data_IF_097792901679
#
_entry.id   IF_097792901679
#
_cell.length_a   1.000
_cell.length_b   1.000
_cell.length_c   1.000
_cell.angle_alpha   90.00
_cell.angle_beta   90.00
_cell.angle_gamma   90.00
#
_symmetry.space_group_name_H-M   'P 1'
#
loop_
_entity.id
_entity.type
_entity.pdbx_description
1 polymer ?
#
# COMPACT_ATOMS: atom_id res chain seq x y z
N UNK A 1 13.68 47.26 -62.20
CA UNK A 1 14.69 47.40 -63.77
C UNK A 1 15.51 46.62 -63.70
N UNK A 2 16.05 45.30 -64.31
CA UNK A 2 17.24 44.45 -64.70
C UNK A 2 18.22 44.68 -63.54
N UNK A 3 18.29 43.39 -63.33
CA UNK A 3 19.68 42.41 -63.63
C UNK A 3 21.18 43.04 -63.28
N UNK A 4 22.25 41.91 -63.30
CA UNK A 4 22.52 40.66 -63.52
C UNK A 4 23.90 40.54 -62.60
N UNK A 5 23.66 39.13 -62.09
CA UNK A 5 24.32 37.68 -62.39
C UNK A 5 26.32 38.48 -61.97
N UNK A 6 26.62 37.44 -62.09
CA UNK A 6 27.93 36.26 -61.52
C UNK A 6 29.56 37.66 -61.81
N UNK A 7 30.64 37.00 -61.02
CA UNK A 7 31.33 36.22 -61.46
C UNK A 7 32.45 35.89 -60.62
N UNK A 8 32.99 34.57 -60.68
CA UNK A 8 34.10 33.89 -59.72
C UNK A 8 35.18 33.92 -60.10
N UNK A 9 36.46 33.14 -59.25
CA UNK A 9 38.08 33.51 -59.64
C UNK A 9 38.88 34.16 -58.34
N UNK A 10 40.07 33.38 -57.62
CA UNK A 10 40.46 32.31 -57.54
C UNK A 10 41.62 32.54 -56.46
N UNK A 11 41.77 31.78 -55.39
CA UNK A 11 42.92 31.18 -55.02
C UNK A 11 43.87 32.29 -54.27
N UNK A 12 43.85 31.62 -52.76
CA UNK A 12 45.31 30.93 -52.62
C UNK A 12 45.31 31.10 -50.66
N UNK A 13 45.69 29.52 -50.67
CA UNK A 13 46.61 29.46 -49.40
C UNK A 13 45.58 29.03 -48.19
N UNK A 14 45.52 28.07 -47.49
CA UNK A 14 45.35 27.10 -46.08
C UNK A 14 47.14 27.15 -45.73
N UNK A 15 47.61 27.28 -44.53
CA UNK A 15 47.32 26.07 -43.36
C UNK A 15 47.52 26.54 -42.13
N UNK A 16 46.73 25.82 -40.97
CA UNK A 16 46.89 25.98 -39.76
C UNK A 16 45.86 25.28 -38.86
N UNK A 17 45.19 24.05 -39.02
CA UNK A 17 44.58 23.52 -38.24
C UNK A 17 44.11 23.30 -36.89
N UNK A 18 43.41 23.94 -35.89
CA UNK A 18 42.68 23.80 -34.91
C UNK A 18 41.55 22.75 -34.70
N UNK A 19 41.76 21.78 -34.12
CA UNK A 19 40.47 21.12 -34.12
C UNK A 19 39.76 20.66 -33.22
N UNK A 20 38.21 20.97 -33.80
CA UNK A 20 37.36 20.73 -32.68
C UNK A 20 37.12 19.35 -32.47
N UNK A 21 36.21 19.11 -30.98
CA UNK A 21 36.03 17.45 -30.80
C UNK A 21 35.36 17.12 -31.53
N UNK A 22 34.93 16.12 -31.85
CA UNK A 22 33.82 15.53 -32.11
C UNK A 22 32.58 15.10 -31.04
N UNK A 23 31.63 16.07 -31.34
CA UNK A 23 30.52 15.83 -30.94
C UNK A 23 29.97 14.21 -31.24
N UNK A 24 30.99 13.20 -30.11
CA UNK A 24 30.50 11.84 -30.38
C UNK A 24 28.70 12.12 -29.43
N UNK A 25 27.52 11.58 -30.63
CA UNK A 25 26.85 10.89 -30.22
C UNK A 25 27.23 9.54 -30.10
N UNK A 26 26.83 9.64 -28.30
CA UNK A 26 26.55 8.15 -27.77
C UNK A 26 25.58 7.46 -29.04
N UNK A 27 25.95 6.45 -29.54
CA UNK A 27 25.27 5.44 -30.39
C UNK A 27 24.59 4.66 -29.40
N UNK A 28 23.75 4.44 -28.40
CA UNK A 28 23.94 3.58 -28.06
C UNK A 28 22.86 1.93 -28.31
N UNK A 29 24.15 1.23 -27.53
CA UNK A 29 24.44 -0.31 -28.58
C UNK A 29 22.63 -0.92 -28.61
N UNK A 30 22.48 -1.08 -30.31
CA UNK A 30 20.52 -1.61 -30.28
C UNK A 30 20.76 -3.41 -29.58
N UNK A 31 21.83 -4.06 -29.32
CA UNK A 31 22.12 -4.84 -28.14
C UNK A 31 21.52 -4.75 -26.63
N UNK A 32 22.29 -3.38 -26.12
CA UNK A 32 21.91 -2.87 -24.99
C UNK A 32 20.93 -2.53 -24.73
N UNK A 33 19.46 -1.99 -26.02
CA UNK A 33 18.20 -1.69 -25.81
C UNK A 33 17.16 -2.57 -25.64
N UNK A 34 17.63 -3.94 -26.33
CA UNK A 34 16.86 -5.29 -26.61
C UNK A 34 17.14 -6.26 -25.30
N UNK A 35 18.02 -5.90 -24.52
CA UNK A 35 18.72 -6.36 -23.14
C UNK A 35 17.77 -5.72 -22.30
N UNK A 36 17.85 -4.54 -21.98
CA UNK A 36 17.36 -3.48 -21.16
C UNK A 36 15.35 -3.72 -20.85
N UNK A 37 14.94 -3.96 -22.59
CA UNK A 37 13.82 -4.30 -22.81
C UNK A 37 13.26 -5.34 -22.33
N UNK A 38 14.30 -6.72 -22.50
CA UNK A 38 13.82 -8.15 -21.94
C UNK A 38 13.81 -7.86 -20.47
N UNK A 39 14.58 -7.28 -20.57
CA UNK A 39 14.80 -7.21 -18.18
C UNK A 39 13.15 -6.32 -17.98
N UNK A 40 12.64 -5.58 -18.58
CA UNK A 40 11.83 -4.75 -18.14
C UNK A 40 10.60 -5.70 -18.27
N UNK A 41 10.40 -6.95 -19.78
CA UNK A 41 9.34 -7.57 -20.26
C UNK A 41 9.04 -7.99 -18.45
N UNK A 42 10.99 -9.48 -18.61
CA UNK A 42 10.81 -9.83 -17.63
C UNK A 42 10.28 -9.35 -15.94
N UNK A 43 10.60 -8.32 -15.48
CA UNK A 43 10.31 -7.79 -14.05
C UNK A 43 8.93 -7.73 -14.29
N UNK A 44 8.09 -7.10 -15.54
CA UNK A 44 6.57 -7.18 -15.78
C UNK A 44 5.78 -8.13 -15.51
N UNK A 45 6.32 -9.52 -16.32
CA UNK A 45 6.45 -10.70 -15.85
C UNK A 45 6.33 -11.46 -14.22
N UNK A 46 6.97 -11.14 -14.28
CA UNK A 46 7.53 -11.37 -12.27
C UNK A 46 6.41 -11.38 -11.21
N UNK A 47 6.04 -9.53 -11.90
CA UNK A 47 5.11 -9.10 -10.68
C UNK A 47 3.41 -9.65 -10.85
N UNK A 48 3.59 -10.08 -12.23
CA UNK A 48 2.02 -10.76 -12.50
C UNK A 48 1.76 -12.22 -12.05
N UNK A 49 2.75 -12.60 -11.33
CA UNK A 49 2.67 -13.97 -10.99
C UNK A 49 2.77 -14.49 -9.75
N UNK A 50 3.27 -13.24 -8.91
CA UNK A 50 3.42 -13.46 -7.47
C UNK A 50 2.26 -12.20 -6.62
N UNK A 51 2.52 -12.60 -4.93
CA UNK A 51 1.65 -11.55 -4.53
C UNK A 51 2.60 -9.98 -4.52
N UNK A 52 1.96 -8.75 -4.12
CA UNK A 52 2.38 -7.63 -4.49
C UNK A 52 3.28 -7.97 -3.09
N UNK A 53 4.27 -6.55 -3.05
CA UNK A 53 5.10 -6.28 -1.88
C UNK A 53 4.80 -5.15 -1.98
N UNK A 54 5.14 -4.89 -0.27
CA UNK A 54 4.54 -3.58 0.77
C UNK A 54 4.78 -2.22 -0.08
N UNK A 55 6.11 -2.35 -0.54
CA UNK A 55 6.58 -1.40 -0.62
C UNK A 55 5.71 -0.72 -2.52
N UNK A 56 5.33 -1.92 -3.89
CA UNK A 56 4.50 -1.69 -4.36
C UNK A 56 3.15 -1.39 -4.09
N UNK A 57 2.34 -2.02 -2.92
CA UNK A 57 1.49 -1.10 -2.68
C UNK A 57 1.62 0.84 -2.21
N UNK A 58 2.54 0.71 -1.09
CA UNK A 58 2.76 2.23 -0.95
C UNK A 58 2.78 3.09 -2.21
N UNK A 59 3.25 2.46 -2.84
CA UNK A 59 3.76 3.04 -4.46
C UNK A 59 2.46 3.54 -5.30
N UNK A 60 1.15 2.59 -4.47
CA UNK A 60 0.37 2.72 -5.57
C UNK A 60 0.54 2.03 -7.16
N UNK A 61 1.55 1.08 -7.13
CA UNK A 61 1.40 0.30 -8.36
C UNK A 61 0.41 -1.00 -8.31
N UNK A 62 -0.55 -1.11 -7.45
CA UNK A 62 -1.11 -2.18 -7.16
C UNK A 62 -2.17 -2.24 -7.85
N UNK A 63 -3.47 -3.25 -8.14
CA UNK A 63 -4.80 -2.67 -7.82
C UNK A 63 -5.66 -3.22 -7.51
N UNK A 64 -7.05 -3.03 -7.11
CA UNK A 64 -8.17 -3.72 -6.15
C UNK A 64 -7.87 -5.04 -6.63
N UNK A 65 -8.03 -6.14 -5.27
CA UNK A 65 -8.33 -5.70 -4.02
C UNK A 65 -7.67 -5.37 -3.10
N UNK A 66 -5.85 -5.32 -3.84
CA UNK A 66 -4.68 -5.04 -2.95
C UNK A 66 -3.94 -3.99 -3.31
N UNK A 67 -4.51 -2.71 -3.09
CA UNK A 67 -4.05 -1.03 -2.84
C UNK A 67 -4.12 -0.72 -2.09
N UNK A 68 -3.55 0.34 -2.01
CA UNK A 68 -3.10 1.08 -1.10
C UNK A 68 -4.70 2.01 -0.48
N UNK A 69 -5.72 2.05 -1.22
CA UNK A 69 -6.84 2.35 -1.03
C UNK A 69 -7.65 1.38 0.14
N UNK A 70 -7.05 -0.31 0.10
CA UNK A 70 -8.21 -0.92 0.15
C UNK A 70 -7.37 -1.14 1.34
N UNK A 71 -5.29 -1.06 1.16
CA UNK A 71 -5.05 -1.15 2.80
C UNK A 71 -5.48 -0.31 3.71
N UNK A 72 -5.57 1.04 3.38
CA UNK A 72 -5.64 2.33 4.59
C UNK A 72 -7.36 1.94 5.34
N UNK A 73 -8.32 1.18 4.45
CA UNK A 73 -9.62 0.68 5.04
C UNK A 73 -9.06 -0.13 5.88
N UNK A 74 -8.72 -1.46 5.74
CA UNK A 74 -8.12 -2.57 6.62
C UNK A 74 -7.50 -2.15 7.79
N UNK A 75 -6.52 -1.11 7.68
CA UNK A 75 -6.37 -0.65 9.19
C UNK A 75 -6.84 0.57 9.96
N UNK A 76 -7.53 1.13 9.18
CA UNK A 76 -9.01 2.34 9.73
C UNK A 76 -10.28 1.00 10.81
N UNK A 77 -9.85 -0.29 10.53
CA UNK A 77 -11.07 -1.23 10.94
C UNK A 77 -10.33 -1.67 12.37
N UNK A 78 -9.09 -1.66 11.71
CA UNK A 78 -7.96 -1.64 13.26
C UNK A 78 -7.92 -1.20 14.55
N UNK A 79 -7.87 0.07 13.89
CA UNK A 79 -7.81 1.30 14.53
C UNK A 79 -6.23 1.87 14.88
N UNK A 80 -5.61 1.32 13.60
CA UNK A 80 -4.24 1.35 13.47
C UNK A 80 -4.06 2.66 11.91
N UNK A 81 -4.68 3.23 11.37
CA UNK A 81 -4.47 4.12 10.37
C UNK A 81 -3.32 5.36 10.46
N UNK A 82 -3.15 5.77 12.04
CA UNK A 82 -2.38 6.84 12.42
C UNK A 82 -0.94 6.12 11.41
N UNK A 83 -0.27 5.34 11.84
CA UNK A 83 0.76 4.70 11.58
C UNK A 83 1.09 4.92 9.47
N UNK A 84 0.03 4.85 9.42
CA UNK A 84 -0.18 4.98 7.76
C UNK A 84 -0.40 6.16 7.58
N UNK A 85 -1.01 7.01 7.83
CA UNK A 85 -1.52 8.65 7.73
C UNK A 85 0.27 9.41 8.22
N UNK A 86 1.16 8.73 9.68
CA UNK A 86 2.08 9.48 9.59
C UNK A 86 3.41 9.43 8.77
N UNK A 87 3.09 8.07 7.92
CA UNK A 87 4.43 7.51 6.97
C UNK A 87 3.97 7.92 5.32
N UNK A 88 2.65 8.74 5.29
CA UNK A 88 2.12 9.25 4.25
C UNK A 88 2.68 10.68 4.61
N UNK A 89 2.60 11.35 5.74
CA UNK A 89 2.82 12.47 5.71
C UNK A 89 3.93 13.08 5.60
N UNK A 90 4.93 12.10 6.32
CA UNK A 90 6.30 11.80 6.00
C UNK A 90 6.91 11.85 4.75
N UNK A 91 6.28 11.18 4.11
CA UNK A 91 7.05 10.73 2.54
C UNK A 91 6.24 12.29 1.59
N UNK A 92 5.05 13.28 2.15
CA UNK A 92 5.14 14.24 1.25
C UNK A 92 6.34 15.14 2.23
N UNK A 93 6.45 14.87 3.19
CA UNK A 93 7.58 16.10 3.90
C UNK A 93 8.80 16.22 3.17
N UNK A 94 9.57 14.61 2.91
CA UNK A 94 10.62 14.26 1.95
C UNK A 94 10.65 14.89 0.40
N UNK A 95 9.16 14.93 -0.27
CA UNK A 95 9.18 15.19 -1.58
C UNK A 95 9.38 16.72 -1.34
N UNK A 96 8.65 17.48 -0.61
CA UNK A 96 9.15 18.83 -0.07
C UNK A 96 10.26 19.10 0.15
N UNK A 97 11.22 18.29 0.63
CA UNK A 97 12.56 18.97 0.76
C UNK A 97 13.18 18.24 -0.53
N UNK A 98 13.29 17.81 -1.00
CA UNK A 98 13.90 17.20 -2.55
C UNK A 98 13.31 18.36 -3.57
N UNK A 99 12.18 18.83 -3.56
CA UNK A 99 11.77 20.26 -4.28
C UNK A 99 12.14 20.98 -3.84
N UNK A 100 12.50 21.54 -2.29
CA UNK A 100 13.66 22.65 -2.13
C UNK A 100 15.04 22.59 -2.90
N UNK A 101 15.53 21.22 -2.85
CA UNK A 101 17.09 21.29 -2.79
C UNK A 101 17.07 21.09 -5.00
N UNK A 102 16.28 21.03 -4.88
CA UNK A 102 16.23 20.53 -6.74
C UNK A 102 15.90 22.17 -7.12
N UNK A 103 15.23 23.24 -6.77
CA UNK A 103 14.89 24.81 -7.10
C UNK A 103 15.94 25.27 -6.37
N UNK A 104 16.84 25.14 -5.19
CA UNK A 104 18.14 25.69 -5.10
C UNK A 104 18.88 25.32 -6.15
N UNK A 105 19.36 24.17 -6.57
CA UNK A 105 20.41 24.03 -7.32
C UNK A 105 19.85 24.73 -9.03
N UNK A 106 18.92 24.72 -9.26
CA UNK A 106 18.16 25.33 -10.44
C UNK A 106 18.44 27.02 -10.89
N UNK A 107 18.33 27.35 -9.47
CA UNK A 107 18.75 28.93 -9.02
C UNK A 107 20.15 29.29 -9.04
N UNK A 108 20.94 28.34 -9.61
CA UNK A 108 22.32 28.09 -9.39
C UNK A 108 23.36 28.58 -8.52
N UNK A 109 23.01 28.47 -7.13
CA UNK A 109 23.20 28.28 -5.97
C UNK A 109 23.64 26.90 -5.61
N UNK A 110 25.29 26.77 -4.70
CA UNK A 110 25.33 25.53 -4.12
C UNK A 110 24.84 25.46 -2.93
N UNK A 111 24.12 24.12 -2.13
CA UNK A 111 23.24 24.33 -0.72
C UNK A 111 24.40 24.65 0.07
N UNK A 112 25.90 24.49 -0.14
CA UNK A 112 26.61 25.16 0.73
C UNK A 112 26.35 26.86 1.03
N UNK A 113 26.20 27.11 0.05
CA UNK A 113 25.92 29.10 0.03
C UNK A 113 24.61 29.43 0.52
N UNK A 114 23.81 28.26 0.11
CA UNK A 114 22.30 28.94 0.61
C UNK A 114 21.95 28.22 1.73
N UNK A 115 22.52 27.11 2.76
CA UNK A 115 22.17 26.69 3.63
C UNK A 115 23.66 26.07 4.36
N UNK A 116 24.55 26.40 4.96
CA UNK A 116 25.69 26.20 5.29
C UNK A 116 25.51 25.28 6.77
N UNK A 117 24.37 25.72 7.76
CA UNK A 117 24.67 24.79 8.55
C UNK A 117 24.21 23.00 8.52
N UNK A 118 23.34 23.53 7.71
CA UNK A 118 23.16 21.83 6.62
C UNK A 118 23.60 21.16 5.77
N UNK A 119 24.38 21.94 5.27
CA UNK A 119 25.83 21.01 4.78
C UNK A 119 26.91 20.44 5.92
N UNK A 120 26.74 21.49 6.72
CA UNK A 120 27.75 20.93 8.02
C UNK A 120 27.55 19.56 8.19
N UNK A 121 25.94 20.11 8.61
CA UNK A 121 25.37 18.48 9.27
C UNK A 121 25.48 17.06 8.54
N UNK A 122 24.97 17.73 7.26
CA UNK A 122 25.05 16.23 6.32
C UNK A 122 26.01 15.50 6.12
N UNK A 123 27.72 16.90 6.26
CA UNK A 123 28.70 15.96 5.99
C UNK A 123 29.34 15.00 7.21
N UNK A 124 28.64 15.90 8.44
CA UNK A 124 29.48 14.89 9.47
C UNK A 124 28.46 13.72 10.30
N UNK A 125 27.33 13.72 9.67
CA UNK A 125 26.12 12.83 10.09
C UNK A 125 25.66 11.97 9.16
N UNK A 126 25.65 12.04 8.01
CA UNK A 126 25.32 12.15 7.15
C UNK A 126 23.82 12.65 6.58
N UNK A 127 23.06 12.23 5.46
CA UNK A 127 21.88 12.59 5.07
C UNK A 127 20.99 12.02 4.16
N UNK A 128 20.08 11.85 3.84
CA UNK A 128 19.64 11.10 2.60
C UNK A 128 19.28 11.74 1.48
N UNK A 129 19.29 13.14 1.46
CA UNK A 129 19.59 13.90 0.56
C UNK A 129 21.19 13.86 -0.37
N UNK A 130 22.19 13.35 0.39
CA UNK A 130 23.44 13.24 -0.27
C UNK A 130 23.46 13.42 -1.61
N UNK A 131 23.00 12.45 -2.27
CA UNK A 131 23.14 12.94 -4.14
C UNK A 131 22.20 13.64 -4.70
N UNK A 132 21.19 14.03 -4.01
CA UNK A 132 20.50 15.26 -4.16
C UNK A 132 21.84 16.69 -4.19
N UNK A 133 21.76 16.65 -2.75
CA UNK A 133 22.64 18.09 -2.30
C UNK A 133 24.30 17.85 -2.97
N UNK A 134 24.92 16.84 -3.70
CA UNK A 134 25.94 16.99 -4.27
C UNK A 134 27.20 16.52 -3.32
N UNK A 135 26.65 15.69 -2.49
CA UNK A 135 27.93 15.41 -1.04
C UNK A 135 28.73 14.24 -1.33
N UNK A 136 29.02 13.80 -2.97
CA UNK A 136 29.25 12.56 -3.05
C UNK A 136 30.34 12.63 -4.12
N UNK A 137 32.15 12.99 -3.25
CA UNK A 137 33.38 13.34 -4.50
C UNK A 137 33.65 11.47 -5.04
N UNK A 138 33.08 10.65 -5.01
CA UNK A 138 33.75 9.57 -5.48
C UNK A 138 32.49 8.68 -5.65
N UNK A 139 31.68 8.35 -6.88
CA UNK A 139 31.33 7.86 -7.96
C UNK A 139 30.59 8.24 -9.12
N UNK A 140 31.58 8.84 -9.91
CA UNK A 140 30.86 9.01 -11.41
C UNK A 140 30.08 8.18 -11.96
N UNK A 141 29.15 7.80 -11.42
CA UNK A 141 28.34 6.85 -12.06
C UNK A 141 27.01 7.44 -12.17
N UNK A 142 26.30 7.57 -13.40
CA UNK A 142 24.78 8.27 -13.44
C UNK A 142 23.88 6.98 -13.14
N UNK A 143 23.43 7.12 -11.75
CA UNK A 143 22.58 6.48 -11.31
C UNK A 143 21.12 7.01 -11.42
N UNK A 144 20.17 6.96 -12.49
CA UNK A 144 19.19 7.82 -12.66
C UNK A 144 18.50 7.20 -11.40
N UNK A 145 16.83 8.33 -10.89
CA UNK A 145 16.19 8.00 -9.81
C UNK A 145 15.35 6.80 -9.94
N UNK A 146 15.94 6.14 -9.15
CA UNK A 146 14.88 4.88 -9.08
C UNK A 146 14.73 4.21 -7.50
N UNK A 147 13.95 4.50 -6.79
CA UNK A 147 12.58 4.44 -5.91
C UNK A 147 14.10 3.83 -4.53
N UNK A 148 13.69 4.54 -3.51
CA UNK A 148 13.92 3.99 -2.16
C UNK A 148 13.00 2.42 -1.48
N UNK A 149 13.67 1.47 -1.63
CA UNK A 149 12.96 0.18 -1.78
C UNK A 149 14.52 -0.93 -1.93
N UNK A 150 15.13 -0.56 -2.05
CA UNK A 150 16.42 -1.55 -2.48
C UNK A 150 18.01 -1.43 -1.21
N UNK A 151 17.57 -1.47 0.47
CA UNK A 151 18.98 -1.60 1.03
C UNK A 151 18.79 -3.26 1.11
N UNK A 152 19.10 -3.87 -0.03
CA UNK A 152 19.77 -5.26 0.97
C UNK A 152 21.24 -5.09 0.40
N UNK A 153 22.24 -5.15 1.61
CA UNK A 153 23.80 -4.79 1.41
C UNK A 153 23.92 -5.92 0.19
N UNK A 154 25.13 -5.79 0.03
CA UNK A 154 25.34 -7.38 -1.68
C UNK A 154 25.99 -8.34 -0.57
N UNK A 155 26.18 -7.91 0.86
CA UNK A 155 26.94 -8.95 1.61
C UNK A 155 25.46 -9.59 2.46
N UNK A 156 24.42 -9.42 2.63
CA UNK A 156 23.27 -9.65 3.17
C UNK A 156 23.05 -10.72 1.96
N UNK A 157 22.78 -10.79 0.53
CA UNK A 157 22.54 -11.88 -0.35
C UNK A 157 23.56 -12.94 -0.40
N UNK A 158 25.06 -12.25 -0.20
CA UNK A 158 26.03 -13.50 0.33
C UNK A 158 25.41 -14.66 1.09
N UNK A 159 25.04 -14.01 2.41
CA UNK A 159 24.37 -14.49 3.46
C UNK A 159 23.42 -15.55 3.33
N UNK A 160 22.36 -15.02 2.26
CA UNK A 160 21.55 -15.83 1.97
C UNK A 160 21.71 -16.98 0.98
N UNK A 161 23.17 -16.96 0.12
CA UNK A 161 23.03 -18.12 -0.64
C UNK A 161 23.96 -19.42 0.05
N UNK A 162 24.53 -19.08 1.41
CA UNK A 162 25.31 -19.61 2.36
C UNK A 162 24.55 -20.86 3.03
N UNK A 163 23.07 -20.45 3.14
CA UNK A 163 22.47 -20.77 4.24
C UNK A 163 20.97 -22.38 3.41
N UNK A 164 21.44 -23.11 2.31
CA UNK A 164 20.72 -23.65 1.30
C UNK A 164 21.17 -24.95 1.69
N UNK A 165 21.47 -25.59 2.88
CA UNK A 165 21.57 -26.69 3.31
C UNK A 165 21.99 -27.37 4.73
N UNK A 166 21.00 -27.48 5.43
CA UNK A 166 20.72 -29.06 6.68
C UNK A 166 19.60 -28.78 7.04
N UNK A 167 19.45 -29.56 7.36
CA UNK A 167 18.11 -30.38 7.86
C UNK A 167 18.02 -29.75 9.93
N UNK A 168 16.33 -29.80 9.64
CA UNK A 168 16.03 -30.26 11.04
C UNK A 168 16.32 -30.08 12.13
N UNK A 169 16.18 -29.42 13.41
CA UNK A 169 15.40 -29.69 14.57
C UNK A 169 14.86 -28.66 15.49
N UNK A 170 14.42 -29.04 16.45
CA UNK A 170 12.54 -28.69 17.15
C UNK A 170 13.40 -27.85 18.63
N UNK A 171 12.43 -27.10 18.49
CA UNK A 171 11.81 -26.21 19.85
C UNK A 171 12.05 -24.99 20.50
N UNK A 172 11.80 -24.22 21.36
CA UNK A 172 10.10 -24.21 21.57
C UNK A 172 10.06 -22.82 22.00
N UNK A 173 8.40 -22.62 21.97
CA UNK A 173 8.18 -21.07 22.40
C UNK A 173 7.68 -21.18 23.92
N UNK A 174 7.48 -19.93 25.01
CA UNK A 174 7.21 -19.71 25.92
C UNK A 174 5.58 -18.82 25.69
N UNK A 175 4.78 -19.44 26.53
CA UNK A 175 3.47 -19.09 26.32
C UNK A 175 3.77 -17.80 27.77
N UNK A 176 3.07 -17.11 27.86
CA UNK A 176 2.15 -16.30 29.03
C UNK A 176 0.89 -15.71 29.24
N UNK A 177 -0.05 -16.16 29.66
CA UNK A 177 -1.65 -15.80 30.34
C UNK A 177 -1.37 -14.98 31.44
N UNK A 178 -2.40 -14.59 30.96
CA UNK A 178 -3.31 -13.66 32.25
C UNK A 178 -3.13 -11.77 32.19
N UNK A 179 -4.09 -10.81 32.80
CA UNK A 179 -5.42 -11.57 33.09
C UNK A 179 -6.36 -9.94 33.35
N UNK A 180 -7.90 -10.07 33.03
CA UNK A 180 -8.16 -8.76 33.17
C UNK A 180 -9.09 -9.03 34.44
N UNK A 181 -9.60 -7.64 35.17
CA UNK A 181 -10.81 -7.15 35.80
C UNK A 181 -11.51 -5.99 34.60
N UNK A 182 -12.99 -6.26 34.48
CA UNK A 182 -13.88 -5.08 34.10
C UNK A 182 -14.20 -4.01 35.31
N UNK A 183 -15.13 -2.97 34.62
CA UNK A 183 -15.46 -2.11 35.08
C UNK A 183 -16.79 -1.48 33.97
N UNK A 184 -18.31 -1.36 34.21
CA UNK A 184 -18.97 -0.75 33.65
C UNK A 184 -19.70 0.43 33.52
N UNK A 185 -19.90 1.30 32.75
CA UNK A 185 -20.78 2.27 33.14
C UNK A 185 -21.05 2.60 31.23
N UNK A 186 -22.93 2.99 31.44
CA UNK A 186 -22.75 3.30 30.07
C UNK A 186 -23.82 4.64 29.85
N UNK A 187 -23.85 5.92 29.04
CA UNK A 187 -25.22 6.70 28.84
C UNK A 187 -24.96 7.78 27.60
N UNK A 188 -25.37 7.82 26.79
CA UNK A 188 -25.67 8.95 25.94
C UNK A 188 -25.31 9.10 24.83
N UNK A 189 -26.23 9.15 23.64
CA UNK A 189 -26.05 9.54 22.59
C UNK A 189 -25.77 11.16 22.43
N UNK A 190 -24.87 11.28 21.24
CA UNK A 190 -24.77 12.29 20.55
C UNK A 190 -23.83 12.33 19.40
N UNK A 191 -24.46 12.77 17.74
CA UNK A 191 -23.88 12.55 17.08
C UNK A 191 -22.78 13.11 16.80
N UNK A 192 -21.56 12.48 16.14
CA UNK A 192 -20.20 13.24 15.86
C UNK A 192 -20.09 14.26 14.49
N UNK A 193 -20.45 15.72 14.50
CA UNK A 193 -19.09 15.94 13.56
C UNK A 193 -18.52 15.99 12.65
N UNK A 194 -19.38 16.26 11.34
CA UNK A 194 -18.02 15.91 9.78
C UNK A 194 -16.39 15.97 10.20
N UNK A 195 -15.94 15.18 9.62
CA UNK A 195 -14.27 15.27 9.90
C UNK A 195 -13.71 16.28 8.30
N UNK A 196 -12.79 17.21 8.38
CA UNK A 196 -12.57 17.87 7.46
C UNK A 196 -11.26 17.30 7.18
N UNK A 197 -11.24 16.01 6.17
CA UNK A 197 -9.72 15.35 5.51
C UNK A 197 -10.55 15.31 4.08
N UNK A 198 -9.68 15.42 3.14
CA UNK A 198 -9.73 15.57 1.96
C UNK A 198 -10.18 14.35 1.09
N UNK A 199 -9.98 13.11 1.96
CA UNK A 199 -10.56 11.86 1.30
C UNK A 199 -11.99 11.74 1.82
N UNK A 200 -13.08 12.51 2.00
CA UNK A 200 -14.28 12.60 2.78
C UNK A 200 -15.07 12.41 1.48
N UNK A 201 -15.82 11.07 1.32
CA UNK A 201 -16.69 10.39 0.28
C UNK A 201 -17.80 11.85 0.15
N UNK A 202 -17.86 12.68 -1.03
CA UNK A 202 -19.01 12.88 -1.51
C UNK A 202 -19.08 12.45 -2.88
N UNK A 203 -20.62 11.98 -3.07
CA UNK A 203 -20.84 11.22 -4.19
C UNK A 203 -20.80 12.18 -5.70
N UNK A 204 -20.52 11.02 -6.16
CA UNK A 204 -20.43 11.13 -7.56
C UNK A 204 -19.27 10.62 -8.35
N UNK A 205 -19.23 9.12 -8.90
CA UNK A 205 -18.88 8.88 -9.76
C UNK A 205 -18.31 9.27 -11.10
N UNK A 206 -17.32 9.57 -12.04
CA UNK A 206 -17.53 9.94 -13.04
C UNK A 206 -16.78 8.07 -13.45
N UNK A 207 -17.40 7.73 -14.62
CA UNK A 207 -16.69 6.41 -15.24
C UNK A 207 -15.81 6.96 -15.99
N UNK A 208 -14.57 6.85 -16.10
CA UNK A 208 -13.70 7.13 -16.99
C UNK A 208 -11.86 6.98 -16.63
N UNK A 209 -11.66 5.51 -17.21
CA UNK A 209 -10.60 4.89 -17.28
C UNK A 209 -10.20 5.40 -17.66
N UNK A 210 -8.80 6.46 -17.76
CA UNK A 210 -7.45 6.53 -18.36
C UNK A 210 -6.45 6.83 -17.98
N UNK A 211 -5.36 5.65 -17.83
CA UNK A 211 -3.83 5.83 -18.15
C UNK A 211 -3.18 6.05 -16.97
N UNK A 212 -3.45 5.59 -16.37
CA UNK A 212 -2.04 5.78 -15.00
C UNK A 212 -0.74 6.14 -15.54
N UNK A 213 -0.53 7.41 -15.74
CA UNK A 213 0.66 8.03 -16.58
C UNK A 213 1.33 7.85 -15.32
N UNK A 214 2.55 7.99 -15.39
CA UNK A 214 3.84 7.78 -14.26
C UNK A 214 3.87 9.13 -14.20
N UNK A 215 3.28 10.18 -13.69
CA UNK A 215 3.86 11.50 -13.69
C UNK A 215 4.36 11.26 -11.93
N UNK A 216 5.63 12.39 -12.10
CA UNK A 216 6.04 12.62 -10.90
C UNK A 216 4.30 13.85 -10.05
N UNK A 217 4.15 13.86 -9.04
CA UNK A 217 3.18 14.42 -8.24
C UNK A 217 3.98 15.86 -8.76
N UNK A 218 3.27 16.73 -9.57
CA UNK A 218 3.50 17.96 -9.63
C UNK A 218 2.94 18.61 -8.86
N UNK A 219 3.64 19.10 -7.93
CA UNK A 219 2.72 20.24 -6.76
C UNK A 219 2.42 21.64 -7.67
N UNK A 220 1.43 22.11 -8.09
CA UNK A 220 1.33 23.07 -8.86
C UNK A 220 1.49 23.94 -7.81
N UNK A 221 2.72 25.08 -8.21
CA UNK A 221 3.43 25.69 -7.63
C UNK A 221 3.30 27.36 -8.21
N UNK A 222 2.57 28.19 -7.19
CA UNK A 222 3.05 29.48 -7.65
C UNK A 222 4.33 30.53 -7.03
N UNK A 223 5.04 29.51 -6.03
CA UNK A 223 5.75 30.09 -5.28
C UNK A 223 7.22 29.64 -4.76
N UNK A 224 7.90 29.18 -4.91
CA UNK A 224 9.70 28.88 -4.76
C UNK A 224 9.45 28.42 -3.40
N UNK A 225 9.51 27.14 -2.96
CA UNK A 225 9.75 26.38 -1.67
C UNK A 225 10.36 27.15 -0.53
N UNK A 226 10.04 27.38 0.59
CA UNK A 226 11.03 28.09 1.44
C UNK A 226 11.47 27.26 2.48
N UNK A 227 12.36 27.85 3.72
CA UNK A 227 12.66 27.14 4.41
C UNK A 227 11.77 26.98 5.57
N UNK A 228 11.02 27.82 5.68
CA UNK A 228 9.54 28.26 5.99
C UNK A 228 8.51 26.84 6.33
N UNK A 229 8.45 26.40 4.87
CA UNK A 229 7.28 25.70 4.42
C UNK A 229 7.95 23.94 4.96
N UNK A 230 9.08 24.26 5.24
CA UNK A 230 9.84 22.61 5.65
C UNK A 230 9.45 22.85 7.24
N UNK A 231 9.85 23.72 7.74
CA UNK A 231 9.80 23.95 9.18
C UNK A 231 7.98 24.05 9.48
N UNK A 232 6.96 24.28 8.84
CA UNK A 232 6.02 24.33 8.96
C UNK A 232 5.39 22.94 8.77
N UNK A 233 5.67 22.00 7.34
CA UNK A 233 5.40 20.66 7.12
C UNK A 233 5.64 19.86 8.30
N UNK A 234 6.75 20.40 9.10
CA UNK A 234 7.57 19.26 9.93
C UNK A 234 7.13 19.50 11.39
N UNK A 235 6.51 20.80 11.75
CA UNK A 235 5.33 20.96 12.99
C UNK A 235 4.50 20.57 13.15
N UNK A 236 3.69 20.33 11.91
CA UNK A 236 2.30 20.30 11.63
C UNK A 236 2.56 18.24 11.82
N UNK A 237 3.36 17.90 11.00
CA UNK A 237 3.47 16.37 11.48
C UNK A 237 4.09 16.10 12.86
N UNK A 238 4.87 16.29 13.58
CA UNK A 238 5.03 16.87 15.24
C UNK A 238 3.46 16.67 15.55
N UNK A 239 3.12 17.53 15.51
CA UNK A 239 2.33 17.83 16.46
C UNK A 239 0.49 16.89 16.75
N UNK A 240 0.51 16.57 14.88
CA UNK A 240 -0.40 15.55 14.92
C UNK A 240 -0.28 14.00 15.37
N UNK A 241 0.97 13.74 15.10
CA UNK A 241 1.27 12.06 15.60
C UNK A 241 2.01 11.70 16.55
N UNK A 242 2.90 12.89 16.57
CA UNK A 242 4.28 12.47 17.58
C UNK A 242 4.28 13.26 19.10
N UNK A 243 3.71 14.27 19.36
CA UNK A 243 3.28 15.08 20.31
C UNK A 243 2.34 14.30 21.36
N UNK A 244 2.70 14.21 22.85
CA UNK A 244 1.93 13.37 23.82
C UNK A 244 0.49 14.08 24.10
N UNK A 245 -0.69 13.02 24.19
CA UNK A 245 -2.33 13.13 23.63
C UNK A 245 -2.15 14.29 24.93
N UNK A 246 -2.55 15.22 24.43
CA UNK A 246 -3.00 16.46 25.03
C UNK A 246 -2.66 17.46 24.93
N UNK A 247 -1.80 17.64 23.72
CA UNK A 247 -1.00 19.23 23.45
C UNK A 247 -1.46 19.82 22.38
N UNK A 248 -2.32 19.13 22.09
CA UNK A 248 -3.16 19.73 20.27
C UNK A 248 -4.62 20.40 20.46
N UNK A 249 -4.63 21.89 20.31
CA UNK A 249 -5.86 22.42 21.06
C UNK A 249 -6.57 22.50 19.61
N UNK A 250 -7.88 21.19 19.82
CA UNK A 250 -9.06 21.40 19.01
C UNK A 250 -9.06 19.36 18.74
N UNK A 251 -8.57 18.46 19.08
CA UNK A 251 -8.30 17.39 18.58
C UNK A 251 -8.75 16.57 19.67
N UNK A 252 -10.20 15.82 19.38
CA UNK A 252 -10.06 15.10 20.39
C UNK A 252 -9.81 13.53 20.42
N UNK A 253 -9.22 13.36 19.51
CA UNK A 253 -8.81 11.88 19.09
C UNK A 253 -7.72 11.45 19.17
N UNK A 254 -7.04 10.55 20.16
CA UNK A 254 -5.28 10.70 20.60
C UNK A 254 -4.88 9.79 19.53
N UNK A 255 -4.25 10.79 18.07
CA UNK A 255 -3.90 10.22 17.06
C UNK A 255 -2.14 9.34 16.81
N UNK A 256 -1.61 9.78 18.13
CA UNK A 256 -0.20 9.08 18.79
C UNK A 256 -0.12 7.85 18.25
N UNK A 257 0.98 8.08 17.44
CA UNK A 257 1.48 6.75 16.85
C UNK A 257 2.65 6.10 18.23
N UNK A 258 2.21 4.96 18.12
CA UNK A 258 3.30 3.80 18.76
C UNK A 258 4.65 3.92 18.60
N UNK A 259 5.29 4.40 19.33
CA UNK A 259 7.25 4.27 19.48
C UNK A 259 7.41 3.92 20.33
N UNK A 260 9.20 3.37 19.44
CA UNK A 260 9.52 2.83 20.83
C UNK A 260 10.65 4.31 21.24
N UNK A 261 11.04 4.05 23.04
CA UNK A 261 11.00 4.92 23.74
C UNK A 261 12.66 5.71 23.04
N UNK A 262 13.37 5.01 22.59
CA UNK A 262 14.72 5.70 21.91
C UNK A 262 14.13 6.48 20.56
N UNK A 263 13.15 6.11 19.76
CA UNK A 263 12.54 6.97 18.55
C UNK A 263 11.62 8.14 18.84
N UNK A 264 11.30 7.97 20.36
CA UNK A 264 10.09 9.28 20.78
C UNK A 264 10.87 10.72 20.54
N UNK A 265 10.15 11.57 19.91
CA UNK A 265 10.45 13.16 19.82
C UNK A 265 9.50 13.76 21.24
N UNK A 266 10.43 14.26 21.95
CA UNK A 266 9.88 14.64 22.99
C UNK A 266 9.10 16.34 22.87
N UNK A 267 9.96 16.95 22.16
CA UNK A 267 9.52 18.43 22.15
C UNK A 267 9.89 19.02 20.79
N UNK A 268 9.43 19.59 19.76
CA UNK A 268 9.58 20.71 19.13
C UNK A 268 10.05 21.94 18.86
N UNK A 269 11.19 22.31 19.16
CA UNK A 269 11.82 23.49 19.66
C UNK A 269 11.70 24.64 18.49
N UNK A 270 10.89 24.62 17.42
CA UNK A 270 11.23 25.15 16.43
C UNK A 270 9.64 25.92 15.98
N UNK A 271 9.18 26.98 15.85
CA UNK A 271 7.82 27.46 15.14
C UNK A 271 7.70 27.45 13.73
N UNK A 272 7.02 27.78 12.96
CA UNK A 272 6.98 28.20 11.86
C UNK A 272 6.22 29.59 11.79
N UNK A 273 5.96 30.34 12.94
CA UNK A 273 6.19 31.77 13.36
C UNK A 273 6.94 32.73 13.41
N UNK A 274 8.04 32.08 13.90
CA UNK A 274 9.49 33.03 14.00
C UNK A 274 10.54 32.42 13.24
N UNK A 275 11.46 32.93 12.59
CA UNK A 275 12.64 33.07 12.29
C UNK A 275 13.39 33.01 12.93
N UNK A 276 14.13 31.88 12.97
CA UNK A 276 15.54 31.21 13.72
C UNK A 276 16.84 32.11 14.49
N UNK A 277 16.54 32.65 15.49
CA UNK A 277 17.14 33.66 15.60
C UNK A 277 18.79 33.10 16.95
N UNK A 278 18.12 32.39 17.71
CA UNK A 278 19.43 31.27 17.96
C UNK A 278 20.36 30.00 17.71
N UNK A 279 21.39 30.41 17.74
CA UNK A 279 22.56 29.36 17.23
C UNK A 279 21.95 27.85 17.12
N UNK A 280 20.99 27.86 18.16
CA UNK A 280 20.53 26.35 18.04
C UNK A 280 19.64 26.26 17.45
N UNK A 281 18.62 27.04 17.38
CA UNK A 281 17.39 26.74 16.20
C UNK A 281 17.98 26.28 15.05
N UNK A 282 18.84 27.26 14.42
CA UNK A 282 19.28 27.15 13.18
C UNK A 282 20.13 25.62 13.37
N UNK A 283 20.81 25.17 14.07
CA UNK A 283 21.52 23.84 14.65
C UNK A 283 20.17 23.07 14.54
N UNK A 284 19.19 23.21 15.25
CA UNK A 284 17.90 22.41 14.88
C UNK A 284 16.92 22.14 13.74
N UNK A 285 17.04 23.87 12.80
CA UNK A 285 16.50 23.78 11.30
C UNK A 285 17.58 22.67 10.57
N UNK A 286 18.35 22.60 10.75
CA UNK A 286 19.53 22.15 9.58
C UNK A 286 19.08 20.37 9.87
N UNK A 287 18.35 19.85 10.83
CA UNK A 287 18.00 18.65 11.37
C UNK A 287 16.59 17.74 10.60
N UNK A 288 15.61 18.92 10.42
CA UNK A 288 14.70 19.05 9.90
C UNK A 288 14.62 18.13 8.58
N UNK A 289 15.17 17.92 7.70
CA UNK A 289 14.98 17.24 6.56
C UNK A 289 15.42 15.80 6.23
N UNK A 290 15.89 15.32 7.71
CA UNK A 290 16.47 13.72 8.18
C UNK A 290 15.47 13.89 9.31
N UNK A 291 14.99 14.41 10.24
CA UNK A 291 14.31 14.11 11.73
C UNK A 291 13.45 13.06 11.29
N UNK A 292 12.73 12.49 10.56
CA UNK A 292 11.99 11.65 10.96
C UNK A 292 12.10 10.76 10.14
N UNK A 293 13.59 10.54 9.83
CA UNK A 293 13.61 9.50 8.86
C UNK A 293 13.78 7.95 9.66
N UNK A 294 14.24 7.56 10.79
CA UNK A 294 14.24 6.58 11.80
C UNK A 294 13.07 6.36 12.07
N UNK A 295 11.63 7.18 12.42
CA UNK A 295 10.76 6.98 12.62
C UNK A 295 9.60 6.53 11.40
N UNK A 296 9.91 7.18 10.15
CA UNK A 296 9.34 6.65 8.98
C UNK A 296 9.94 5.06 8.52
N UNK A 297 11.48 4.43 9.25
CA UNK A 297 11.47 3.39 9.05
C UNK A 297 10.70 2.18 9.85
N UNK A 298 11.06 2.92 11.11
CA UNK A 298 10.14 1.93 12.16
C UNK A 298 8.46 2.08 12.13
N UNK A 299 8.26 2.35 11.68
CA UNK A 299 6.93 2.58 10.63
C UNK A 299 6.23 1.76 9.59
N UNK A 300 7.31 1.80 8.86
CA UNK A 300 7.50 0.94 7.60
C UNK A 300 7.62 -0.56 8.30
N UNK A 301 8.36 -0.64 8.43
CA UNK A 301 8.84 -2.16 9.14
C UNK A 301 7.62 -2.73 10.00
N UNK A 302 7.32 -2.15 10.94
CA UNK A 302 5.79 -2.66 11.84
C UNK A 302 4.79 -2.57 11.22
N UNK A 303 4.49 -2.09 10.05
CA UNK A 303 3.51 -2.29 9.05
C UNK A 303 3.74 -3.36 8.03
N UNK A 304 4.83 -3.37 7.47
CA UNK A 304 5.05 -4.64 6.80
C UNK A 304 5.24 -6.14 7.54
N UNK A 305 5.65 -5.86 8.82
CA UNK A 305 6.13 -7.10 9.60
C UNK A 305 4.55 -8.01 9.89
N UNK A 306 3.56 -6.80 11.00
CA UNK A 306 2.54 -7.15 11.30
C UNK A 306 1.23 -7.26 10.27
N UNK A 307 1.14 -5.68 10.16
CA UNK A 307 -0.30 -5.58 9.49
C UNK A 307 -0.07 -5.90 7.90
N UNK A 308 1.14 -6.15 7.54
CA UNK A 308 0.34 -6.14 5.44
C UNK A 308 0.13 -7.66 5.39
N UNK A 309 1.11 -8.72 5.93
CA UNK A 309 0.75 -9.85 6.05
C UNK A 309 -0.83 -10.24 5.96
N UNK A 310 -1.42 -9.90 7.23
CA UNK A 310 -2.76 -9.77 8.02
C UNK A 310 -4.20 -9.16 6.66
N UNK A 311 -3.64 -8.23 6.22
CA UNK A 311 -4.09 -7.64 4.74
C UNK A 311 -4.12 -8.85 3.68
N UNK A 312 -2.96 -8.82 3.23
CA UNK A 312 -3.25 -9.91 2.46
C UNK A 312 -4.03 -11.29 2.16
N UNK A 313 -3.48 -11.85 3.57
CA UNK A 313 -4.63 -13.03 3.75
C UNK A 313 -6.17 -12.60 3.89
N UNK A 314 -7.05 -11.67 4.46
CA UNK A 314 -8.25 -10.94 4.16
C UNK A 314 -8.47 -10.74 2.73
N UNK A 315 -7.47 -9.93 1.98
CA UNK A 315 -7.77 -10.00 0.97
C UNK A 315 -7.67 -9.92 -0.64
N UNK A 316 -6.36 -10.64 -0.28
CA UNK A 316 -5.71 -11.50 -1.42
C UNK A 316 -6.31 -13.11 -1.57
N UNK A 317 -6.18 -13.93 -0.64
CA UNK A 317 -7.10 -14.89 -0.18
C UNK A 317 -8.37 -15.33 0.26
N UNK A 318 -9.02 -13.90 0.76
CA UNK A 318 -10.82 -14.11 0.66
C UNK A 318 -11.51 -13.11 0.03
N UNK A 319 -12.64 -13.06 -0.41
CA UNK A 319 -13.47 -11.99 -1.23
C UNK A 319 -14.12 -11.42 -0.20
N UNK A 320 -14.57 -11.91 1.15
CA UNK A 320 -16.06 -11.70 2.24
C UNK A 320 -15.37 -10.70 3.52
N UNK A 321 -15.76 -10.14 3.64
CA UNK A 321 -15.30 -9.11 4.82
C UNK A 321 -16.04 -10.26 6.73
N UNK A 322 -15.55 -10.21 7.14
CA UNK A 322 -15.66 -10.79 8.79
C UNK A 322 -16.95 -11.27 9.15
N UNK A 323 -17.73 -9.20 9.23
CA UNK A 323 -18.89 -9.22 9.48
C UNK A 323 -20.20 -10.38 7.98
N UNK A 324 -19.77 -10.12 7.04
CA UNK A 324 -20.36 -10.64 6.03
C UNK A 324 -20.02 -11.92 6.33
N UNK A 325 -19.19 -12.59 6.84
CA UNK A 325 -18.76 -13.88 6.08
C UNK A 325 -19.84 -14.36 7.78
N UNK A 326 -19.88 -13.61 8.93
CA UNK A 326 -20.83 -13.69 10.16
C UNK A 326 -22.52 -13.93 9.63
N UNK A 327 -22.51 -13.19 9.32
CA UNK A 327 -23.97 -12.84 8.48
C UNK A 327 -24.62 -14.64 7.61
N UNK A 328 -23.93 -14.53 7.04
CA UNK A 328 -23.88 -15.64 5.99
C UNK A 328 -23.94 -17.01 7.08
N UNK A 329 -22.87 -17.09 8.02
CA UNK A 329 -23.28 -18.34 9.13
C UNK A 329 -24.47 -18.30 9.26
N UNK A 330 -24.80 -17.29 10.03
CA UNK A 330 -26.07 -17.28 10.89
C UNK A 330 -27.11 -17.87 10.01
N UNK A 331 -27.58 -17.01 8.37
CA UNK A 331 -28.21 -17.53 7.52
C UNK A 331 -28.44 -18.89 6.87
N UNK A 332 -26.88 -19.47 6.84
CA UNK A 332 -26.77 -20.65 6.40
C UNK A 332 -27.51 -21.76 7.34
N UNK A 333 -27.19 -21.41 8.88
CA UNK A 333 -27.78 -22.40 9.89
C UNK A 333 -29.27 -22.37 9.75
N UNK A 334 -29.80 -21.22 9.59
CA UNK A 334 -31.54 -21.00 9.73
C UNK A 334 -31.34 -21.79 8.64
N UNK A 335 -31.17 -21.55 7.62
CA UNK A 335 -32.03 -22.23 5.95
C UNK A 335 -31.66 -23.85 6.39
N UNK A 336 -30.56 -24.04 6.99
CA UNK A 336 -30.09 -25.70 6.87
C UNK A 336 -31.32 -26.01 7.87
N UNK A 337 -31.73 -25.75 9.08
CA UNK A 337 -32.33 -25.55 10.05
C UNK A 337 -33.95 -25.88 9.22
N UNK A 338 -34.22 -25.15 8.52
CA UNK A 338 -35.65 -24.90 7.89
C UNK A 338 -35.76 -26.14 6.82
N UNK A 339 -34.76 -26.38 6.40
CA UNK A 339 -35.09 -27.32 5.27
C UNK A 339 -35.12 -28.80 5.38
N UNK A 340 -33.97 -29.11 7.00
CA UNK A 340 -33.98 -30.30 7.23
C UNK A 340 -35.16 -30.38 8.24
N UNK A 341 -35.88 -29.69 8.85
CA UNK A 341 -37.41 -29.63 9.29
C UNK A 341 -38.28 -30.03 8.48
N UNK A 342 -38.35 -29.67 7.52
CA UNK A 342 -39.37 -29.68 6.29
C UNK A 342 -39.29 -30.81 5.47
N UNK A 343 -38.00 -31.32 5.81
CA UNK A 343 -37.57 -32.35 4.53
C UNK A 343 -38.45 -33.93 5.64
N UNK A 344 -37.88 -33.58 7.24
CA UNK A 344 -38.18 -34.61 8.56
C UNK A 344 -39.88 -34.46 8.07
N UNK A 345 -40.70 -33.39 8.18
CA UNK A 345 -42.22 -33.40 8.14
C UNK A 345 -42.43 -34.08 6.53
N UNK A 346 -41.62 -34.05 5.06
CA UNK A 346 -42.57 -34.81 4.27
C UNK A 346 -42.19 -36.17 4.70
N UNK A 347 -41.10 -36.57 4.91
CA UNK A 347 -40.64 -38.01 5.23
C UNK A 347 -42.02 -38.58 6.17
N UNK A 348 -42.43 -37.84 6.85
CA UNK A 348 -43.41 -38.52 8.37
C UNK A 348 -44.32 -38.20 8.21
N UNK A 349 -45.22 -37.11 7.04
CA UNK A 349 -46.37 -37.33 6.40
C UNK A 349 -46.33 -37.74 5.15
N UNK A 350 -45.43 -38.97 4.74
CA UNK A 350 -45.16 -39.90 3.53
C UNK A 350 -46.12 -39.46 1.96
N UNK A 351 -46.02 -37.99 1.63
CA UNK A 351 -46.11 -37.14 0.73
C UNK A 351 -46.07 -38.00 -0.31
N UNK A 352 -46.48 -38.29 -1.19
CA UNK A 352 -46.66 -38.88 -2.86
C UNK A 352 -47.00 -37.33 -3.67
N UNK A 353 -46.22 -37.08 -4.48
CA UNK A 353 -45.35 -37.94 -5.32
C UNK A 353 -43.77 -37.82 -4.78
N UNK A 354 -42.91 -38.72 -4.21
CA UNK A 354 -41.48 -38.85 -3.42
C UNK A 354 -40.69 -37.22 -4.82
N UNK A 355 -41.17 -37.23 -5.61
CA UNK A 355 -40.33 -35.84 -6.27
C UNK A 355 -40.55 -34.93 -5.79
N UNK A 356 -41.40 -34.72 -5.02
CA UNK A 356 -41.79 -33.02 -3.86
C UNK A 356 -40.44 -33.09 -3.05
N UNK A 357 -39.82 -34.27 -2.69
CA UNK A 357 -38.80 -33.76 -1.76
C UNK A 357 -37.39 -33.36 -2.68
N UNK A 358 -37.00 -33.74 -3.96
CA UNK A 358 -36.00 -33.31 -4.72
C UNK A 358 -36.07 -31.49 -4.74
N UNK A 359 -37.15 -31.02 -4.23
CA UNK A 359 -36.81 -29.49 -4.55
C UNK A 359 -35.99 -28.97 -3.05
N UNK A 360 -36.25 -29.97 -2.18
CA UNK A 360 -35.44 -29.47 -0.82
C UNK A 360 -33.44 -29.05 -1.30
N UNK A 361 -33.18 -29.77 -2.28
CA UNK A 361 -31.85 -29.86 -2.99
C UNK A 361 -31.78 -27.57 -2.95
N UNK A 362 -32.73 -26.86 -3.33
CA UNK A 362 -32.30 -25.31 -3.33
C UNK A 362 -32.10 -24.98 -1.54
N UNK A 363 -33.33 -25.01 -0.81
CA UNK A 363 -32.47 -25.09 0.81
C UNK A 363 -31.09 -25.49 1.29
N UNK A 364 -31.11 -26.73 0.61
CA UNK A 364 -29.60 -27.12 1.13
C UNK A 364 -28.44 -26.91 0.33
N UNK A 365 -28.73 -26.46 -1.29
CA UNK A 365 -27.61 -25.87 -1.97
C UNK A 365 -27.34 -24.27 -1.28
N UNK A 366 -28.42 -23.51 -0.79
CA UNK A 366 -27.96 -21.99 0.16
C UNK A 366 -27.26 -22.39 1.45
N UNK A 367 -27.95 -23.33 1.85
CA UNK A 367 -27.13 -23.60 2.95
C UNK A 367 -26.11 -23.74 3.09
N UNK A 368 -25.63 -25.02 2.90
CA UNK A 368 -24.41 -25.64 2.34
C UNK A 368 -23.20 -24.41 1.79
N UNK A 369 -23.88 -23.23 0.52
CA UNK A 369 -23.38 -22.28 0.07
C UNK A 369 -22.79 -21.77 1.30
N UNK A 370 -23.74 -21.64 2.09
CA UNK A 370 -23.39 -20.44 3.01
C UNK A 370 -22.32 -20.39 4.11
N UNK A 371 -22.69 -21.63 4.86
CA UNK A 371 -21.46 -22.40 5.34
C UNK A 371 -20.41 -22.32 5.10
N UNK A 372 -19.88 -23.31 4.02
CA UNK A 372 -18.68 -23.58 3.15
C UNK A 372 -18.15 -21.92 2.56
N UNK A 373 -19.29 -21.04 2.31
CA UNK A 373 -18.36 -19.81 2.45
C UNK A 373 -17.94 -19.17 3.56
N UNK A 374 -18.35 -19.04 4.59
CA UNK A 374 -18.30 -18.82 5.59
C UNK A 374 -16.18 -19.62 6.43
N UNK A 375 -16.74 -21.14 6.22
CA UNK A 375 -15.40 -21.60 6.85
C UNK A 375 -14.32 -21.49 5.68
N UNK A 376 -14.17 -20.76 4.22
CA UNK A 376 -13.47 -20.80 3.21
C UNK A 376 -13.46 -18.85 3.44
N UNK A 377 -13.92 -18.28 4.04
CA UNK A 377 -13.85 -16.75 3.78
C UNK A 377 -14.10 -16.23 2.26
N UNK A 378 -14.68 -17.17 1.27
CA UNK A 378 -14.65 -17.15 0.08
C UNK A 378 -15.98 -17.44 -0.36
N UNK A 379 -16.98 -16.60 -1.44
CA UNK A 379 -18.71 -16.81 -1.44
C UNK A 379 -17.78 -16.71 -3.03
N UNK A 380 -17.71 -18.05 -3.99
CA UNK A 380 -17.61 -18.98 -5.19
C UNK A 380 -18.63 -17.85 -6.24
N UNK A 381 -19.67 -17.15 -6.06
CA UNK A 381 -20.87 -16.63 -6.94
C UNK A 381 -20.11 -15.56 -6.92
N UNK A 382 -19.68 -14.35 -5.61
CA UNK A 382 -18.85 -13.36 -5.91
C UNK A 382 -17.51 -13.41 -7.07
N UNK A 383 -16.71 -14.35 -6.68
CA UNK A 383 -15.52 -14.61 -7.16
C UNK A 383 -15.97 -14.66 -9.02
N UNK A 384 -17.20 -15.56 -8.87
CA UNK A 384 -17.34 -15.63 -10.42
C UNK A 384 -17.83 -14.50 -11.39
N UNK A 385 -18.56 -13.83 -10.48
CA UNK A 385 -18.82 -12.34 -11.10
C UNK A 385 -17.37 -11.03 -11.40
N UNK A 386 -16.37 -11.81 -11.07
CA UNK A 386 -15.03 -10.95 -10.68
C UNK A 386 -15.30 -9.69 -9.54
N UNK A 387 -16.50 -9.72 -8.66
CA UNK A 387 -16.08 -9.04 -7.49
C UNK A 387 -15.87 -9.60 -6.57
N UNK A 388 -15.38 -8.77 -5.03
CA UNK A 388 -14.47 -9.08 -3.86
C UNK A 388 -15.49 -8.13 -2.99
N UNK A 389 -15.82 -8.04 -2.22
CA UNK A 389 -16.06 -7.01 -0.92
C UNK A 389 -15.17 -6.75 -0.24
N UNK A 390 -15.35 -4.83 -0.50
CA UNK A 390 -14.14 -3.73 0.07
C UNK A 390 -14.81 -3.58 1.55
N UNK A 391 -16.22 -2.98 1.63
CA UNK A 391 -16.41 -3.05 3.36
C UNK A 391 -17.95 -3.94 3.23
N UNK A 392 -18.63 -4.88 4.74
CA UNK A 392 -19.40 -5.10 4.73
C UNK A 392 -20.77 -4.45 3.26
N UNK A 393 -21.19 -5.99 2.69
CA UNK A 393 -22.03 -5.22 1.60
C UNK A 393 -21.89 -4.03 0.55
N UNK A 394 -20.72 -4.06 0.13
CA UNK A 394 -20.15 -2.92 -0.65
C UNK A 394 -18.90 -4.00 -1.82
N UNK A 395 -19.21 -4.25 -2.61
CA UNK A 395 -18.51 -4.87 -3.84
C UNK A 395 -17.68 -3.98 -4.66
N UNK A 396 -16.45 -4.78 -5.19
CA UNK A 396 -15.33 -3.95 -5.67
C UNK A 396 -15.41 -4.98 -7.16
N UNK A 397 -14.96 -4.20 -8.05
CA UNK A 397 -14.32 -5.52 -9.50
C UNK A 397 -13.17 -5.58 -8.73
N UNK A 398 -12.40 -7.69 -9.19
CA UNK A 398 -11.08 -7.78 -8.95
C UNK A 398 -10.50 -7.20 -10.15
N UNK A 399 -9.45 -6.68 -10.05
CA UNK A 399 -8.57 -5.96 -11.29
C UNK A 399 -6.87 -6.19 -11.02
N UNK A 400 -6.49 -6.63 -9.89
CA UNK A 400 -5.14 -7.71 -9.85
C UNK A 400 -5.01 -8.75 -10.34
N UNK A 401 -3.86 -9.19 -11.51
CA UNK A 401 -4.14 -9.93 -12.27
C UNK A 401 -3.73 -11.49 -11.73
N UNK A 402 -2.94 -11.57 -10.65
CA UNK A 402 -2.29 -12.80 -9.47
C UNK A 402 -3.62 -12.93 -8.32
N UNK A 403 -4.10 -12.13 -7.99
CA UNK A 403 -5.03 -12.23 -7.03
C UNK A 403 -6.33 -13.15 -7.38
N UNK A 404 -6.83 -12.20 -8.95
CA UNK A 404 -7.97 -12.96 -9.92
C UNK A 404 -7.77 -14.50 -9.68
N UNK A 405 -6.46 -14.97 -10.69
CA UNK A 405 -6.12 -15.93 -11.07
C UNK A 405 -5.99 -17.17 -9.47
N UNK A 406 -5.45 -16.82 -8.76
CA UNK A 406 -5.49 -17.25 -6.86
C UNK A 406 -7.17 -17.46 -6.52
N UNK A 407 -8.07 -16.26 -6.53
CA UNK A 407 -9.51 -16.51 -5.49
C UNK A 407 -10.04 -17.80 -7.07
N UNK A 408 -10.27 -17.45 -8.24
CA UNK A 408 -10.69 -18.61 -8.92
C UNK A 408 -10.48 -19.83 -8.88
N UNK A 409 -8.87 -20.04 -8.66
CA UNK A 409 -8.62 -21.36 -8.64
C UNK A 409 -9.15 -21.81 -7.22
N UNK A 410 -9.48 -21.53 -5.93
CA UNK A 410 -9.80 -21.19 -4.46
C UNK A 410 -11.38 -21.53 -4.98
N UNK A 411 -12.22 -20.50 -5.75
CA UNK A 411 -13.76 -20.34 -5.86
C UNK A 411 -13.90 -21.90 -6.87
N UNK A 412 -13.59 -22.27 -7.61
CA UNK A 412 -13.90 -23.61 -8.00
C UNK A 412 -13.54 -24.94 -6.95
N UNK A 413 -12.84 -24.64 -6.76
CA UNK A 413 -12.40 -25.82 -5.30
C UNK A 413 -13.75 -26.00 -4.01
N UNK A 414 -14.17 -24.76 -3.71
CA UNK A 414 -15.31 -24.63 -3.22
C UNK A 414 -16.32 -24.77 -3.69
N UNK A 415 -16.64 -24.52 -4.79
CA UNK A 415 -17.91 -25.18 -5.83
C UNK A 415 -18.25 -26.39 -6.05
N UNK A 416 -16.99 -27.30 -6.27
CA UNK A 416 -16.90 -28.39 -5.91
C UNK A 416 -17.09 -29.11 -4.80
N UNK A 417 -16.55 -28.36 -3.67
CA UNK A 417 -17.23 -29.09 -1.85
C UNK A 417 -18.58 -28.37 -1.69
N UNK A 418 -18.79 -27.34 -1.92
CA UNK A 418 -20.32 -27.17 -2.11
C UNK A 418 -21.48 -27.90 -2.97
N UNK A 419 -21.10 -28.24 -3.92
CA UNK A 419 -21.96 -29.04 -4.80
C UNK A 419 -21.94 -30.57 -4.47
N UNK A 420 -20.78 -31.05 -3.68
CA UNK A 420 -20.74 -32.54 -2.97
C UNK A 420 -21.38 -32.86 -2.25
N UNK A 421 -21.29 -31.89 -1.15
CA UNK A 421 -21.66 -31.71 0.37
C UNK A 421 -23.36 -31.65 -0.06
N UNK A 422 -23.68 -31.02 -1.04
CA UNK A 422 -25.48 -30.36 -1.47
C UNK A 422 -25.95 -31.67 -1.75
N UNK A 423 -25.26 -32.29 -2.75
CA UNK A 423 -25.86 -33.70 -3.62
C UNK A 423 -25.95 -34.62 -2.44
N UNK A 424 -25.14 -34.92 -1.82
CA UNK A 424 -25.15 -36.07 -0.88
C UNK A 424 -26.15 -35.88 0.31
N UNK A 425 -26.34 -34.64 0.94
CA UNK A 425 -27.40 -34.21 1.65
C UNK A 425 -29.05 -34.46 1.25
N UNK A 426 -28.71 -34.22 -0.13
CA UNK A 426 -30.25 -34.13 -1.41
C UNK A 426 -30.50 -35.66 -1.90
N UNK A 427 -29.25 -36.61 -1.91
CA UNK A 427 -29.33 -38.06 -1.87
C UNK A 427 -29.94 -38.82 -0.86
N UNK A 428 -29.35 -38.52 0.66
CA UNK A 428 -29.18 -39.21 1.75
C UNK A 428 -31.07 -39.27 2.28
N UNK A 429 -31.79 -38.14 1.68
CA UNK A 429 -32.66 -37.42 2.46
C UNK A 429 -34.26 -37.87 1.24
N UNK A 430 -33.68 -38.29 0.03
CA UNK A 430 -34.49 -38.86 -1.14
C UNK A 430 -34.24 -40.24 -1.00
N UNK A 431 -33.49 -40.67 -0.70
CA UNK A 431 -33.47 -42.01 -0.63
C UNK A 431 -34.01 -42.91 0.77
N UNK A 432 -34.21 -42.48 1.48
CA UNK A 432 -35.23 -42.41 2.82
C UNK A 432 -36.56 -42.72 2.63
N UNK A 433 -37.10 -44.40 2.60
CA UNK A 433 -38.16 -44.01 2.61
C UNK A 433 -39.23 -43.74 3.56
N UNK A 434 -40.68 -43.06 2.93
CA UNK A 434 -41.46 -42.10 4.11
C UNK A 434 -42.28 -43.35 5.10
N UNK A 435 -42.69 -43.19 6.20
CA UNK A 435 -43.37 -43.85 6.95
C UNK A 435 -44.21 -42.53 7.96
N UNK A 436 -45.39 -42.64 7.71
CA UNK A 436 -46.58 -42.12 8.26
C UNK A 436 -46.65 -42.84 9.75
N UNK A 437 -46.19 -41.32 10.41
CA UNK A 437 -46.18 -41.41 12.11
C UNK A 437 -47.64 -42.04 12.09
#
# INVERSE_FOLDING_TARGET
MRALLNTQRDDRVVPGALLCPPFTVAIRDPAAMDDEQRRQDDWAKDRKNRLPTFTEVLSRRTRPPVDLFMFYLFLQREGAEDILDFWLDVQQHENLCRAYFKDVRKSGRTIREDWPEYWDYARRRGSIYGTVVGLNPHTGTKRSTASTGEMLSEQDRQNLAATGDEKAARSPSPRVRSISPGGITAVGTTEPPRSTTPFSLSGRTPTLFKRASRAPTIIPRSQAITRQDLIASAERIYYRYLSPAGNTPGSAENHEIYLPPALRIHSFPLSSTHEPKSQNEISLMAQIPDMFHAQKEYCYRAMEQDAFPRFLRAKAFGNLTPVSALVRLIAGLVILWVGLAVDFSLIFLDVQPKSKRFFLFIPYTLAILFLISHQYELDPVLVFLGQSESTPFRTLSIREPYVKKLLLGRAIWVSVLVAACSVALTMIFWAVPGHRL
#
